data_IF_866788199958
#
_entry.id   IF_866788199958
#
_cell.length_a   1.000
_cell.length_b   1.000
_cell.length_c   1.000
_cell.angle_alpha   90.00
_cell.angle_beta   90.00
_cell.angle_gamma   90.00
#
_symmetry.space_group_name_H-M   'P 1'
#
loop_
_entity.id
_entity.type
_entity.pdbx_description
1 polymer ?
#
# COMPACT_ATOMS: atom_id res chain seq x y z
N UNK A 1 -11.07 7.90 24.55
CA UNK A 1 -11.19 8.77 24.61
C UNK A 1 -11.76 9.52 23.94
N UNK A 2 -12.48 10.93 24.25
CA UNK A 2 -13.00 11.43 23.02
C UNK A 2 -11.80 12.68 22.48
N UNK A 3 -11.91 12.45 21.32
CA UNK A 3 -10.46 13.00 20.33
C UNK A 3 -10.97 14.43 20.39
N UNK A 4 -10.48 15.20 20.88
CA UNK A 4 -10.69 16.47 21.14
C UNK A 4 -10.03 17.47 19.86
N UNK A 5 -11.50 18.54 19.22
CA UNK A 5 -11.41 19.33 18.20
C UNK A 5 -10.69 20.22 17.90
N UNK A 6 -9.87 19.91 16.99
CA UNK A 6 -8.65 20.44 16.22
C UNK A 6 -8.83 21.35 15.49
N UNK A 7 -8.04 22.95 15.57
CA UNK A 7 -8.02 23.94 14.50
C UNK A 7 -6.61 23.72 13.97
N UNK A 8 -6.40 23.42 12.78
CA UNK A 8 -4.64 23.38 12.00
C UNK A 8 -4.69 24.63 10.86
N UNK A 9 -4.00 25.76 11.90
CA UNK A 9 -3.99 26.87 11.27
C UNK A 9 -2.86 26.83 10.15
N UNK A 10 -2.72 27.48 9.10
CA UNK A 10 -1.55 28.39 8.50
C UNK A 10 -1.00 27.26 7.57
N UNK A 11 -1.81 26.17 7.31
CA UNK A 11 -1.11 24.82 6.53
C UNK A 11 -1.22 25.19 5.19
N UNK A 12 -0.60 24.68 4.05
CA UNK A 12 -1.17 24.58 2.63
C UNK A 12 -1.90 23.17 2.32
N UNK A 13 -2.87 23.08 2.37
CA UNK A 13 -3.79 21.86 1.90
C UNK A 13 -2.78 21.43 0.53
N UNK A 14 -2.72 20.29 -0.14
CA UNK A 14 -2.41 19.65 -1.25
C UNK A 14 -3.74 19.15 -1.72
N UNK A 15 -4.15 19.35 -3.26
CA UNK A 15 -4.83 18.44 -3.73
C UNK A 15 -4.29 18.15 -5.46
N UNK A 16 -4.21 16.84 -5.73
CA UNK A 16 -3.46 16.70 -7.39
C UNK A 16 -3.77 17.49 -7.94
N UNK A 17 -3.24 18.11 -8.93
CA UNK A 17 -3.68 19.33 -10.26
C UNK A 17 -4.62 20.43 -9.61
N UNK A 18 -4.43 20.78 -8.49
CA UNK A 18 -4.87 22.11 -7.61
C UNK A 18 -3.82 22.66 -7.32
N UNK A 19 -3.64 24.20 -7.37
CA UNK A 19 -2.40 24.91 -6.69
C UNK A 19 -2.39 24.79 -5.17
N UNK A 20 -1.41 24.78 -4.66
CA UNK A 20 -1.18 25.26 -3.06
C UNK A 20 -1.34 26.78 -2.71
N UNK A 21 -2.34 26.70 -1.54
CA UNK A 21 -2.30 27.82 -0.51
C UNK A 21 -2.75 28.00 0.82
N UNK A 22 -2.38 28.89 1.33
CA UNK A 22 -2.26 29.35 3.02
C UNK A 22 -3.98 29.02 3.09
N UNK A 23 -4.01 27.89 4.09
CA UNK A 23 -5.47 27.37 4.72
C UNK A 23 -5.60 27.09 6.39
N UNK A 24 -6.80 27.15 6.98
CA UNK A 24 -6.90 26.55 7.64
C UNK A 24 -8.12 25.47 7.67
N UNK A 25 -7.67 24.40 9.04
CA UNK A 25 -8.52 22.68 8.34
C UNK A 25 -9.07 23.02 10.07
N UNK A 26 -10.48 23.17 10.46
CA UNK A 26 -10.96 22.62 11.08
C UNK A 26 -11.67 21.32 11.83
N UNK A 27 -11.58 20.81 12.47
CA UNK A 27 -11.41 19.02 12.75
C UNK A 27 -12.61 18.84 13.86
N UNK A 28 -13.13 18.05 14.01
CA UNK A 28 -14.52 17.94 14.73
C UNK A 28 -14.70 16.81 14.37
N UNK A 29 -14.89 15.81 16.18
CA UNK A 29 -15.08 14.33 16.08
C UNK A 29 -14.14 13.37 15.36
N UNK A 30 -12.91 13.40 14.76
CA UNK A 30 -12.45 13.04 13.90
C UNK A 30 -12.25 13.68 12.26
N UNK A 31 -13.24 14.08 11.58
CA UNK A 31 -13.53 14.58 10.88
C UNK A 31 -12.95 16.03 10.11
N UNK A 32 -12.52 16.22 9.08
CA UNK A 32 -12.65 17.74 8.41
C UNK A 32 -13.89 18.22 8.54
N UNK A 33 -14.03 18.89 8.92
CA UNK A 33 -15.35 20.21 9.03
C UNK A 33 -15.66 21.02 8.22
N UNK A 34 -14.69 21.72 8.17
CA UNK A 34 -14.15 22.99 6.77
C UNK A 34 -12.79 23.35 6.83
N UNK A 35 -12.57 23.92 5.76
CA UNK A 35 -10.81 24.15 5.19
C UNK A 35 -11.10 25.84 4.58
N UNK A 36 -10.51 26.33 5.06
CA UNK A 36 -10.45 27.82 4.53
C UNK A 36 -9.57 29.02 5.14
N UNK A 37 -9.99 29.98 5.00
CA UNK A 37 -9.04 31.19 5.31
C UNK A 37 -9.86 31.87 6.79
N UNK A 38 -9.04 32.08 7.76
CA UNK A 38 -8.95 32.47 8.87
C UNK A 38 -10.54 32.07 9.85
N UNK A 39 -10.16 30.77 9.87
CA UNK A 39 -10.94 29.68 10.68
C UNK A 39 -11.02 30.30 11.95
N UNK A 40 -12.10 30.24 13.24
CA UNK A 40 -12.08 30.54 14.70
C UNK A 40 -13.23 29.21 15.57
N UNK A 41 -12.21 28.73 15.85
CA UNK A 41 -13.25 27.94 16.93
C UNK A 41 -12.18 28.26 18.53
N UNK A 42 -13.46 28.65 19.35
CA UNK A 42 -12.91 28.98 20.50
C UNK A 42 -12.86 27.37 21.60
N UNK A 43 -13.50 26.45 21.02
CA UNK A 43 -13.24 25.24 21.42
C UNK A 43 -13.22 24.43 21.16
N UNK A 44 -11.60 24.32 20.40
CA UNK A 44 -10.71 23.68 19.78
C UNK A 44 -9.13 23.98 20.31
N UNK A 45 -8.66 23.04 20.04
CA UNK A 45 -7.01 23.09 20.48
C UNK A 45 -6.52 23.35 19.12
N UNK A 46 -5.52 24.79 19.36
CA UNK A 46 -4.59 25.02 17.98
C UNK A 46 -3.46 24.11 17.67
N UNK A 47 -2.96 24.03 16.29
CA UNK A 47 -1.37 23.86 15.58
C UNK A 47 -1.50 24.63 14.75
N UNK A 48 -0.60 25.31 14.74
CA UNK A 48 0.05 26.23 13.82
C UNK A 48 0.91 25.49 12.89
N UNK A 49 0.42 25.47 11.90
CA UNK A 49 1.92 24.86 10.83
C UNK A 49 2.50 26.05 9.98
N UNK A 50 2.67 27.35 10.36
CA UNK A 50 3.36 28.58 9.87
C UNK A 50 3.93 28.11 8.59
N UNK A 51 3.45 27.81 7.10
CA UNK A 51 3.09 27.34 6.19
C UNK A 51 3.77 25.58 5.66
N UNK A 52 3.80 25.26 6.02
CA UNK A 52 3.88 23.94 6.23
C UNK A 52 3.06 22.74 4.88
N UNK A 53 3.33 22.33 4.06
CA UNK A 53 2.72 21.65 3.47
C UNK A 53 1.77 20.68 3.90
N UNK A 54 0.38 20.61 3.65
CA UNK A 54 -0.40 19.31 4.52
C UNK A 54 -0.76 18.44 2.99
N UNK A 55 -0.31 17.10 3.35
CA UNK A 55 -1.08 15.95 2.49
C UNK A 55 -1.79 15.16 3.28
N UNK A 56 -3.36 14.43 2.50
CA UNK A 56 -3.65 13.35 3.00
C UNK A 56 -2.88 12.20 3.38
N UNK A 57 -3.22 11.31 4.97
CA UNK A 57 -2.50 10.16 5.08
C UNK A 57 -2.14 9.31 3.87
N UNK A 58 -0.79 9.03 3.91
CA UNK A 58 0.24 8.10 3.19
C UNK A 58 -1.00 6.24 2.63
N UNK A 59 -0.83 6.12 2.02
CA UNK A 59 -1.58 4.56 1.84
C UNK A 59 -0.47 3.46 1.24
N UNK A 60 -0.02 2.78 1.89
CA UNK A 60 0.88 1.54 1.98
C UNK A 60 0.47 -0.10 1.21
N UNK A 61 -0.24 0.41 -0.26
CA UNK A 61 -0.84 -0.47 -0.63
C UNK A 61 -0.51 -1.93 -0.96
N UNK A 62 0.85 -2.08 -0.37
CA UNK A 62 1.40 -3.41 -0.76
C UNK A 62 2.83 -3.39 0.66
N UNK A 63 2.37 -4.31 1.43
CA UNK A 63 4.12 -4.57 2.20
C UNK A 63 3.85 -6.05 2.79
N UNK A 64 4.59 -6.77 3.43
CA UNK A 64 4.56 -7.86 4.49
C UNK A 64 4.66 -7.62 5.76
N UNK A 65 4.02 -7.27 6.51
CA UNK A 65 3.97 -6.87 8.44
C UNK A 65 4.65 -8.22 8.84
N UNK A 66 4.15 -9.83 8.55
CA UNK A 66 4.36 -11.11 8.61
C UNK A 66 6.06 -11.42 9.10
N UNK A 67 6.88 -11.10 7.70
CA UNK A 67 8.31 -11.51 7.65
C UNK A 67 8.88 -10.76 7.83
N UNK A 68 8.28 -9.44 8.73
CA UNK A 68 9.70 -8.41 8.95
C UNK A 68 10.24 -8.66 10.20
N UNK A 69 11.79 -8.16 9.99
CA UNK A 69 12.34 -8.50 11.18
C UNK A 69 12.68 -6.71 11.67
N UNK A 70 11.59 -5.46 11.40
CA UNK A 70 12.11 -4.75 12.18
C UNK A 70 12.41 -4.71 13.68
N UNK A 71 13.06 -3.64 14.08
CA UNK A 71 13.52 -3.81 15.36
C UNK A 71 14.30 -5.29 15.75
N UNK A 72 14.47 -5.91 15.38
CA UNK A 72 15.29 -7.30 15.40
C UNK A 72 16.44 -7.30 14.97
N UNK A 73 17.57 -8.72 15.47
CA UNK A 73 19.16 -8.03 15.09
C UNK A 73 18.95 -7.96 13.67
N UNK A 74 20.21 -7.49 12.70
CA UNK A 74 21.00 -7.39 11.50
C UNK A 74 21.15 -8.98 11.17
N UNK A 75 19.67 -9.25 10.48
CA UNK A 75 20.07 -10.75 9.76
C UNK A 75 20.79 -10.31 8.32
N UNK A 76 21.49 -11.41 7.62
CA UNK A 76 22.22 -11.56 6.87
C UNK A 76 21.10 -12.21 5.70
N UNK A 77 21.06 -11.45 4.48
CA UNK A 77 20.32 -12.49 3.29
C UNK A 77 21.25 -12.95 2.58
N UNK A 78 20.55 -14.49 2.57
CA UNK A 78 21.69 -15.51 1.97
C UNK A 78 20.00 -16.28 0.64
N UNK A 79 19.60 -15.35 0.52
CA UNK A 79 18.17 -16.32 -0.32
C UNK A 79 18.62 -16.07 -2.19
N UNK A 80 19.16 -15.52 -2.02
CA UNK A 80 20.30 -15.26 -3.73
C UNK A 80 19.57 -14.26 -4.70
N UNK A 81 19.09 -14.64 -5.86
CA UNK A 81 18.62 -13.28 -6.95
C UNK A 81 17.28 -14.01 -7.54
N UNK A 82 17.65 -15.23 -7.40
CA UNK A 82 15.83 -15.96 -8.12
C UNK A 82 14.48 -15.89 -6.89
N UNK A 83 13.12 -16.08 -7.76
CA UNK A 83 11.87 -15.72 -6.44
C UNK A 83 12.26 -17.37 -6.18
N UNK A 84 12.60 -18.41 -6.26
CA UNK A 84 12.63 -19.83 -5.76
C UNK A 84 13.48 -19.86 -4.41
N UNK A 85 14.54 -19.11 -4.97
CA UNK A 85 15.76 -18.62 -4.04
C UNK A 85 14.85 -17.94 -2.95
N UNK A 86 14.37 -16.99 -2.46
CA UNK A 86 14.36 -16.21 -1.55
C UNK A 86 12.87 -17.08 -0.86
N UNK A 87 12.07 -17.58 -1.53
CA UNK A 87 11.31 -18.06 -1.35
C UNK A 87 11.50 -19.85 -0.06
N UNK A 88 12.91 -20.23 -0.56
CA UNK A 88 13.32 -21.18 0.46
C UNK A 88 14.29 -20.59 1.09
N UNK A 89 14.56 -19.46 1.20
CA UNK A 89 15.35 -18.67 2.14
C UNK A 89 14.29 -17.89 3.67
N UNK A 90 12.93 -17.70 3.09
CA UNK A 90 12.00 -17.40 4.21
C UNK A 90 11.85 -18.78 4.76
N UNK A 91 11.16 -19.69 3.71
CA UNK A 91 10.28 -20.55 4.61
C UNK A 91 11.26 -21.54 5.44
N UNK A 92 12.89 -21.55 5.09
CA UNK A 92 13.99 -22.27 5.68
C UNK A 92 14.46 -21.43 6.77
N UNK A 93 14.24 -20.26 7.31
CA UNK A 93 14.73 -19.70 8.44
C UNK A 93 13.55 -19.13 8.89
N UNK A 94 12.36 -18.98 8.97
CA UNK A 94 11.23 -18.49 9.56
C UNK A 94 11.02 -18.55 11.11
N UNK A 95 11.35 -19.93 11.04
CA UNK A 95 11.22 -20.62 12.48
C UNK A 95 12.31 -20.22 13.25
N UNK A 96 13.66 -20.13 12.73
CA UNK A 96 14.93 -19.84 13.68
C UNK A 96 14.72 -18.14 13.87
N UNK A 97 13.52 -17.54 13.44
CA UNK A 97 13.83 -15.97 13.66
C UNK A 97 12.48 -15.96 14.56
N UNK A 98 11.84 -16.79 14.35
CA UNK A 98 10.35 -16.47 15.39
C UNK A 98 9.29 -16.20 14.56
N UNK A 99 9.27 -15.90 13.38
CA UNK A 99 8.15 -15.63 12.42
C UNK A 99 6.92 -17.00 12.47
N UNK A 100 6.08 -15.96 12.33
CA UNK A 100 6.29 -14.67 12.37
C UNK A 100 5.60 -13.86 13.72
N UNK A 101 5.69 -12.90 13.70
CA UNK A 101 6.50 -12.03 14.68
C UNK A 101 5.32 -10.80 15.05
N UNK A 102 4.34 -11.03 16.01
CA UNK A 102 3.75 -9.33 16.60
C UNK A 102 4.00 -8.35 16.39
N UNK A 103 5.39 -9.04 17.30
CA UNK A 103 6.19 -7.30 18.28
C UNK A 103 6.70 -6.78 16.75
N UNK A 104 7.90 -7.81 15.67
CA UNK A 104 8.19 -6.99 14.90
C UNK A 104 7.14 -6.40 13.67
N UNK A 105 6.48 -6.85 13.56
CA UNK A 105 4.86 -6.32 12.79
C UNK A 105 4.47 -4.79 13.71
N UNK A 106 4.90 -4.95 15.10
CA UNK A 106 3.85 -3.90 15.71
C UNK A 106 5.15 -2.67 15.39
N UNK A 107 6.32 -3.12 15.80
CA UNK A 107 7.24 -2.09 15.42
C UNK A 107 7.34 -1.21 13.79
N UNK A 108 7.36 -2.16 13.15
CA UNK A 108 7.12 -1.40 11.92
C UNK A 108 5.73 -0.59 11.70
N UNK A 109 4.65 -1.05 12.33
CA UNK A 109 3.28 -0.74 12.15
C UNK A 109 3.51 1.20 13.03
N UNK A 110 4.15 0.92 13.63
CA UNK A 110 4.80 2.14 14.99
C UNK A 110 5.54 3.10 13.79
N UNK A 111 6.80 2.72 13.32
CA UNK A 111 7.86 3.45 12.03
C UNK A 111 6.97 3.86 11.19
N UNK A 112 5.94 3.07 10.49
CA UNK A 112 5.00 3.34 9.57
C UNK A 112 4.29 4.62 9.53
N UNK A 113 3.48 4.29 10.85
CA UNK A 113 2.30 5.86 11.50
C UNK A 113 3.50 7.17 11.81
N UNK A 114 4.11 7.04 11.95
CA UNK A 114 5.26 8.19 12.46
C UNK A 114 5.46 9.15 11.33
N UNK A 115 5.83 8.03 10.34
CA UNK A 115 5.90 8.99 8.81
C UNK A 115 4.89 9.12 8.07
N UNK A 116 3.65 9.16 8.56
CA UNK A 116 2.33 9.44 8.13
C UNK A 116 1.90 8.69 7.27
N UNK A 117 1.87 7.47 7.39
CA UNK A 117 1.20 6.05 6.39
C UNK A 117 -0.11 6.18 7.46
N UNK A 118 -0.93 5.99 7.11
CA UNK A 118 -2.43 6.03 7.81
C UNK A 118 -2.99 4.36 7.07
N UNK A 119 -3.09 4.01 6.39
CA UNK A 119 -3.31 3.02 5.95
C UNK A 119 -2.66 2.11 5.24
N UNK A 120 -2.61 0.28 5.33
CA UNK A 120 -1.66 -0.06 4.98
C UNK A 120 -2.50 -1.97 4.26
N UNK A 121 -1.88 -2.26 3.52
CA UNK A 121 -2.54 -3.62 3.22
C UNK A 121 -1.61 -4.43 2.94
N UNK A 122 -1.43 -5.25 3.94
CA UNK A 122 -0.69 -6.92 3.78
C UNK A 122 -0.73 -7.59 3.39
N UNK A 123 -0.18 -8.60 2.83
CA UNK A 123 -0.05 -9.83 2.35
C UNK A 123 0.72 -10.89 3.76
N UNK A 124 0.10 -11.88 3.61
CA UNK A 124 0.35 -12.41 4.65
C UNK A 124 0.31 -13.98 4.21
N UNK A 125 1.66 -14.73 4.71
CA UNK A 125 1.72 -16.10 4.52
C UNK A 125 1.00 -16.96 4.83
N UNK A 126 0.39 -18.10 3.90
CA UNK A 126 -0.42 -18.97 3.65
C UNK A 126 -0.14 -20.04 3.37
N UNK A 127 0.45 -20.96 4.33
CA UNK A 127 0.70 -22.24 3.80
C UNK A 127 0.45 -23.60 4.77
N UNK A 128 0.25 -24.81 4.79
CA UNK A 128 0.55 -25.73 5.57
C UNK A 128 1.21 -25.86 6.77
N UNK A 129 2.33 -24.79 6.61
CA UNK A 129 3.28 -25.33 7.68
C UNK A 129 3.33 -24.24 8.55
N UNK A 130 2.65 -22.69 8.20
CA UNK A 130 2.79 -21.55 9.27
C UNK A 130 1.05 -21.63 9.59
N UNK A 131 0.23 -22.38 8.61
CA UNK A 131 -1.35 -22.42 8.82
C UNK A 131 -1.69 -20.85 8.64
N UNK A 132 -2.75 -20.78 9.88
CA UNK A 132 -2.76 -18.97 10.00
C UNK A 132 -2.08 -17.73 11.26
N UNK A 133 -1.19 -18.21 11.22
CA UNK A 133 -0.98 -17.81 12.33
C UNK A 133 0.41 -15.98 12.39
N UNK A 134 0.29 -16.03 10.89
CA UNK A 134 0.72 -15.01 9.75
C UNK A 134 -0.61 -13.63 10.64
N UNK A 135 -1.57 -14.36 10.34
CA UNK A 135 -2.89 -13.13 10.36
C UNK A 135 -2.83 -12.64 11.86
N UNK A 136 -2.71 -14.01 12.78
CA UNK A 136 -3.00 -13.63 13.97
C UNK A 136 -2.03 -12.65 14.53
N UNK A 137 -0.80 -12.86 14.25
CA UNK A 137 0.37 -12.23 14.56
C UNK A 137 -0.10 -10.63 14.28
N UNK A 138 -0.16 -10.23 12.73
CA UNK A 138 -0.69 -9.01 12.13
C UNK A 138 -1.80 -8.39 12.87
N UNK A 139 -2.79 -9.18 13.39
CA UNK A 139 -4.06 -8.28 13.97
C UNK A 139 -3.67 -8.17 15.16
N UNK A 140 -2.91 -8.78 16.20
CA UNK A 140 -2.43 -8.51 17.13
C UNK A 140 -1.41 -7.37 17.46
N UNK A 141 -0.59 -6.96 16.28
CA UNK A 141 0.07 -5.97 15.68
C UNK A 141 -0.62 -4.66 15.79
N UNK A 142 -1.63 -4.79 14.51
CA UNK A 142 -2.80 -3.50 14.54
C UNK A 142 -3.57 -3.06 15.57
N UNK A 143 -4.00 -4.09 16.33
CA UNK A 143 -4.75 -4.20 17.73
C UNK A 143 -3.53 -3.27 18.58
N UNK A 144 -2.29 -2.97 18.37
CA UNK A 144 -1.36 -2.20 19.33
C UNK A 144 -1.57 -0.26 18.92
N UNK A 145 -1.62 -0.46 17.42
CA UNK A 145 -1.59 0.55 16.92
C UNK A 145 -3.11 1.67 16.43
N UNK A 146 -4.40 0.96 16.72
CA UNK A 146 -5.53 1.38 17.04
C UNK A 146 -5.48 3.03 17.00
N UNK A 147 -6.37 3.12 15.79
CA UNK A 147 -6.26 4.78 15.68
C UNK A 147 -4.96 6.00 15.45
N UNK A 148 -3.83 5.14 15.15
CA UNK A 148 -2.87 5.23 14.68
C UNK A 148 -2.34 4.79 12.37
N UNK A 149 -2.87 3.71 12.47
CA UNK A 149 -2.71 3.44 11.27
C UNK A 149 -3.92 2.00 11.02
N UNK A 150 -4.02 2.05 10.07
CA UNK A 150 -5.43 1.15 9.46
C UNK A 150 -4.90 0.22 9.22
N UNK A 151 -5.18 -1.28 8.86
CA UNK A 151 -4.17 -2.22 8.39
C UNK A 151 -5.23 -3.36 7.71
N UNK A 152 -5.75 -3.61 6.28
CA UNK A 152 -6.09 -4.73 5.57
C UNK A 152 -5.35 -6.14 5.55
N UNK A 153 -6.19 -7.13 4.73
CA UNK A 153 -5.04 -8.48 5.32
C UNK A 153 -5.41 -8.67 3.85
N UNK A 154 -4.22 -9.13 3.06
CA UNK A 154 -4.10 -10.21 2.10
C UNK A 154 -3.90 -11.93 2.47
N UNK A 155 -4.43 -12.84 2.31
CA UNK A 155 -4.25 -14.08 2.49
C UNK A 155 -3.67 -14.79 1.27
N UNK A 156 -2.35 -14.83 1.52
CA UNK A 156 -1.40 -14.91 0.42
C UNK A 156 -0.56 -16.17 0.05
N UNK A 157 -0.96 -17.22 -0.69
CA UNK A 157 0.15 -18.05 -1.16
C UNK A 157 1.42 -18.18 -1.77
N UNK A 158 2.50 -17.39 -0.36
CA UNK A 158 3.72 -17.20 -1.26
C UNK A 158 4.76 -18.56 -1.45
N UNK A 159 3.98 -19.65 -1.67
CA UNK A 159 4.75 -20.95 -1.52
C UNK A 159 3.67 -21.62 -2.66
N UNK A 160 2.77 -21.20 -3.27
CA UNK A 160 1.77 -21.73 -4.05
C UNK A 160 0.48 -22.08 -3.62
N UNK A 161 -0.18 -22.48 -4.32
CA UNK A 161 -1.70 -22.37 -4.25
C UNK A 161 -2.19 -23.83 -4.86
N UNK A 162 -1.06 -23.88 -5.98
CA UNK A 162 -1.64 -25.12 -7.10
C UNK A 162 -0.66 -26.14 -6.56
N UNK A 163 1.01 -25.77 -6.34
CA UNK A 163 1.38 -26.55 -6.25
C UNK A 163 1.91 -27.17 -5.01
N UNK A 164 1.10 -26.70 -3.74
CA UNK A 164 1.08 -26.99 -2.68
C UNK A 164 -0.34 -27.38 -2.00
N UNK A 165 -0.67 -28.57 -2.08
CA UNK A 165 -1.78 -29.18 -1.35
C UNK A 165 -2.48 -28.54 -0.08
N UNK A 166 -3.41 -28.54 0.18
CA UNK A 166 -3.91 -27.59 1.29
C UNK A 166 -3.98 -26.38 1.42
N UNK A 167 -3.16 -25.49 0.97
CA UNK A 167 -2.93 -24.03 0.93
C UNK A 167 -4.57 -23.16 0.35
N UNK A 168 -5.16 -23.82 -0.50
CA UNK A 168 -6.73 -23.29 -0.73
C UNK A 168 -7.42 -23.25 0.37
N UNK A 169 -7.46 -24.76 1.00
CA UNK A 169 -8.47 -24.86 1.99
C UNK A 169 -8.37 -23.42 3.42
N UNK A 170 -6.67 -23.61 3.77
CA UNK A 170 -6.34 -22.77 4.72
C UNK A 170 -6.46 -20.91 3.97
N UNK A 171 -6.45 -20.49 2.47
CA UNK A 171 -6.88 -19.57 2.28
C UNK A 171 -8.13 -19.12 2.63
N UNK A 172 -9.12 -20.42 2.43
CA UNK A 172 -10.46 -20.51 2.28
C UNK A 172 -11.19 -19.77 4.18
N UNK A 173 -10.13 -21.02 4.91
CA UNK A 173 -10.58 -20.61 6.24
C UNK A 173 -9.98 -19.19 6.81
N UNK A 174 -8.81 -18.34 5.90
CA UNK A 174 -8.63 -17.40 6.81
C UNK A 174 -9.57 -15.94 6.23
N UNK A 175 -10.42 -16.09 4.70
CA UNK A 175 -11.59 -15.10 4.41
C UNK A 175 -12.49 -15.74 4.90
N UNK A 176 -12.76 -16.71 5.77
CA UNK A 176 -13.60 -17.15 6.81
C UNK A 176 -13.55 -16.48 8.04
N UNK A 177 -12.47 -16.47 8.43
CA UNK A 177 -12.13 -15.24 9.57
C UNK A 177 -11.94 -14.17 9.40
N UNK A 178 -12.46 -13.49 8.68
CA UNK A 178 -12.44 -11.98 8.24
C UNK A 178 -11.19 -11.67 7.76
N UNK A 179 -10.54 -12.29 6.86
CA UNK A 179 -9.54 -11.67 5.85
C UNK A 179 -9.94 -10.86 4.60
N UNK A 180 -9.70 -9.99 4.44
CA UNK A 180 -10.56 -9.02 3.41
C UNK A 180 -10.08 -8.92 2.07
N UNK A 181 -9.08 -9.75 1.41
CA UNK A 181 -8.29 -9.74 0.31
C UNK A 181 -8.00 -11.31 0.09
N UNK A 182 -8.35 -11.77 -1.28
CA UNK A 182 -7.73 -13.41 -1.32
C UNK A 182 -5.86 -13.12 -2.28
N UNK A 183 -5.18 -13.12 -2.33
CA UNK A 183 -3.51 -13.47 -3.26
C UNK A 183 -3.62 -14.37 -3.97
N UNK A 184 -3.03 -14.03 -4.43
CA UNK A 184 -2.06 -15.00 -5.89
C UNK A 184 -0.78 -14.91 -6.23
N UNK A 185 0.14 -15.40 -6.87
CA UNK A 185 1.57 -15.16 -7.11
C UNK A 185 1.56 -16.50 -8.30
N UNK A 186 2.40 -15.78 -9.94
CA UNK A 186 2.48 -15.77 -10.61
C UNK A 186 1.82 -16.80 -11.12
N UNK A 187 0.44 -16.46 -11.98
CA UNK A 187 -0.32 -17.96 -12.25
C UNK A 187 0.13 -18.93 -13.18
N UNK A 188 1.11 -18.56 -14.08
CA UNK A 188 1.71 -19.08 -15.01
C UNK A 188 3.43 -19.29 -14.01
N UNK A 189 4.32 -18.35 -14.12
CA UNK A 189 5.66 -18.73 -13.78
C UNK A 189 5.67 -19.77 -12.82
N UNK A 190 4.93 -20.06 -11.08
CA UNK A 190 5.38 -20.13 -10.30
C UNK A 190 4.22 -21.30 -10.21
N UNK A 191 2.97 -21.20 -10.09
CA UNK A 191 2.09 -22.53 -10.27
C UNK A 191 1.97 -23.20 -11.44
N UNK A 192 2.05 -22.75 -12.18
CA UNK A 192 1.94 -23.47 -13.70
C UNK A 192 0.77 -24.22 -14.04
N UNK A 193 -0.44 -23.54 -13.79
CA UNK A 193 -1.49 -23.88 -14.04
C UNK A 193 -2.44 -22.58 -14.23
N UNK A 194 -2.34 -21.49 -14.84
CA UNK A 194 -2.88 -19.77 -14.51
C UNK A 194 -4.27 -20.23 -14.14
N UNK A 195 -4.94 -20.66 -15.06
CA UNK A 195 -6.40 -20.83 -15.48
C UNK A 195 -7.08 -21.72 -14.10
N UNK A 196 -5.91 -23.14 -13.63
CA UNK A 196 -7.13 -23.39 -12.28
C UNK A 196 -6.45 -22.21 -11.22
N UNK A 197 -5.41 -22.27 -11.01
CA UNK A 197 -5.22 -21.24 -10.02
C UNK A 197 -6.06 -20.00 -9.67
N UNK A 198 -6.15 -19.20 -11.40
CA UNK A 198 -7.56 -17.77 -10.75
C UNK A 198 -8.53 -18.28 -10.63
N UNK A 199 -9.01 -19.12 -11.28
CA UNK A 199 -10.06 -19.80 -11.00
C UNK A 199 -10.61 -20.31 -9.27
N UNK A 200 -9.68 -20.53 -8.68
CA UNK A 200 -9.69 -20.74 -7.06
C UNK A 200 -9.71 -19.48 -6.70
N UNK A 201 -8.69 -18.67 -6.82
CA UNK A 201 -8.87 -17.36 -6.75
C UNK A 201 -10.23 -16.41 -6.74
N UNK A 202 -10.44 -16.39 -8.02
CA UNK A 202 -11.65 -15.66 -8.07
C UNK A 202 -12.85 -16.21 -7.50
N UNK A 203 -12.61 -17.67 -7.45
CA UNK A 203 -13.81 -18.46 -6.77
C UNK A 203 -13.75 -18.08 -5.33
N UNK A 204 -12.67 -18.16 -4.54
CA UNK A 204 -12.62 -18.02 -3.22
C UNK A 204 -12.77 -16.26 -3.26
N UNK A 205 -12.94 -15.16 -3.87
CA UNK A 205 -13.05 -13.69 -3.86
C UNK A 205 -14.72 -13.45 -3.77
N UNK A 206 -15.17 -14.17 -4.67
CA UNK A 206 -17.16 -14.53 -4.88
C UNK A 206 -17.48 -15.21 -3.86
N UNK A 207 -17.14 -16.59 -3.10
CA UNK A 207 -17.85 -16.88 -2.23
C UNK A 207 -18.10 -16.00 -0.72
N UNK A 208 -16.62 -15.34 -0.79
CA UNK A 208 -16.18 -14.15 0.49
C UNK A 208 -16.84 -13.20 0.47
N UNK A 209 -16.93 -12.55 -0.41
CA UNK A 209 -16.92 -11.39 -1.23
C UNK A 209 -15.82 -10.68 -1.05
N UNK A 210 -14.79 -11.07 -0.99
CA UNK A 210 -13.30 -10.60 -0.94
C UNK A 210 -12.79 -9.94 -2.10
N UNK A 211 -11.43 -8.70 -1.70
CA UNK A 211 -11.40 -8.03 -2.75
C UNK A 211 -9.99 -9.46 -3.35
N UNK A 212 -9.49 -9.06 -4.90
CA UNK A 212 -8.52 -9.57 -4.96
C UNK A 212 -6.98 -9.19 -5.24
N UNK A 213 -5.94 -9.82 -4.43
CA UNK A 213 -4.34 -8.83 -5.12
C UNK A 213 -3.48 -9.61 -5.49
N UNK A 214 -3.10 -9.99 -6.84
CA UNK A 214 -2.30 -10.77 -6.87
C UNK A 214 -0.91 -10.27 -7.13
N UNK A 215 0.19 -11.07 -6.82
CA UNK A 215 1.16 -10.61 -6.84
C UNK A 215 2.01 -11.52 -8.50
N UNK A 216 2.45 -10.70 -9.24
CA UNK A 216 2.45 -11.36 -10.69
C UNK A 216 4.07 -10.51 -10.87
N UNK A 217 5.29 -11.45 -10.95
CA UNK A 217 6.25 -11.14 -11.12
C UNK A 217 6.72 -11.17 -12.85
N UNK A 218 5.72 -12.35 -13.32
CA UNK A 218 6.06 -13.19 -14.97
C UNK A 218 6.07 -11.70 -16.19
N UNK A 219 7.13 -11.45 -16.45
CA UNK A 219 7.78 -10.32 -17.17
C UNK A 219 6.86 -10.81 -19.02
N UNK A 220 7.58 -9.89 -19.91
CA UNK A 220 7.10 -9.54 -21.33
C UNK A 220 5.66 -10.52 -21.30
N UNK A 221 5.39 -10.99 -22.90
CA UNK A 221 4.53 -11.55 -23.11
C UNK A 221 3.63 -12.29 -22.36
N UNK A 222 4.12 -13.08 -21.16
CA UNK A 222 3.72 -13.79 -20.44
C UNK A 222 2.74 -13.03 -19.39
N UNK A 223 3.49 -12.10 -18.77
CA UNK A 223 2.80 -11.19 -17.88
C UNK A 223 1.66 -10.44 -18.40
N UNK A 224 1.89 -10.32 -19.71
CA UNK A 224 0.93 -9.17 -20.28
C UNK A 224 -0.54 -10.42 -20.37
N UNK A 225 -0.13 -11.23 -20.91
CA UNK A 225 -0.98 -12.86 -21.00
C UNK A 225 -2.07 -12.77 -19.83
N UNK A 226 -0.89 -13.09 -18.79
CA UNK A 226 -1.64 -13.06 -17.72
C UNK A 226 -2.78 -11.91 -16.84
N UNK A 227 -2.36 -10.76 -17.55
CA UNK A 227 -3.03 -9.10 -17.35
C UNK A 227 -4.27 -9.59 -17.87
N UNK A 228 -4.27 -9.95 -19.09
CA UNK A 228 -5.52 -10.41 -20.32
C UNK A 228 -6.74 -11.68 -19.00
N UNK A 229 -6.11 -12.43 -18.45
CA UNK A 229 -7.17 -13.47 -17.93
C UNK A 229 -7.17 -13.01 -17.12
N UNK A 230 -6.53 -12.37 -15.72
CA UNK A 230 -7.29 -11.79 -14.85
C UNK A 230 -8.12 -10.92 -14.93
N UNK A 231 -8.14 -9.38 -16.29
CA UNK A 231 -9.38 -8.98 -16.93
C UNK A 231 -10.35 -9.47 -16.99
N UNK A 232 -10.40 -10.86 -17.69
CA UNK A 232 -11.40 -11.74 -18.39
C UNK A 232 -12.18 -12.20 -17.13
N UNK A 233 -11.77 -12.59 -16.15
CA UNK A 233 -12.09 -12.95 -14.29
C UNK A 233 -12.95 -11.89 -13.92
N UNK A 234 -12.44 -10.68 -13.56
CA UNK A 234 -12.35 -9.38 -13.26
C UNK A 234 -14.10 -9.31 -13.95
N UNK A 235 -14.19 -9.06 -15.30
CA UNK A 235 -15.31 -8.98 -15.69
C UNK A 235 -16.24 -9.71 -15.95
N UNK A 236 -16.19 -11.28 -15.66
CA UNK A 236 -16.99 -12.60 -15.78
C UNK A 236 -17.50 -12.46 -14.46
N UNK A 237 -16.64 -12.24 -13.30
CA UNK A 237 -17.64 -11.92 -11.69
C UNK A 237 -17.66 -10.88 -11.36
N UNK A 238 -17.69 -10.12 -12.02
CA UNK A 238 -18.40 -8.73 -12.02
C UNK A 238 -17.44 -7.83 -10.34
N UNK A 239 -16.40 -8.47 -10.29
CA UNK A 239 -15.22 -7.65 -9.44
C UNK A 239 -14.62 -6.30 -9.90
N UNK A 240 -15.04 -5.64 -10.60
CA UNK A 240 -15.04 -4.81 -11.21
C UNK A 240 -14.44 -3.44 -9.75
N UNK A 241 -13.23 -2.86 -9.82
CA UNK A 241 -12.63 -1.83 -8.54
C UNK A 241 -12.49 -2.52 -7.69
N UNK A 242 -12.38 -3.97 -7.54
CA UNK A 242 -11.81 -4.90 -6.62
C UNK A 242 -10.95 -5.59 -7.00
N UNK A 243 -10.56 -5.74 -7.87
CA UNK A 243 -9.06 -6.32 -8.30
C UNK A 243 -7.80 -5.27 -8.40
N UNK A 244 -6.93 -5.93 -7.96
CA UNK A 244 -5.38 -5.59 -8.19
C UNK A 244 -4.29 -6.14 -8.67
N UNK A 245 -3.37 -5.93 -9.20
CA UNK A 245 -2.24 -6.91 -10.09
C UNK A 245 -1.11 -5.93 -9.32
N UNK A 246 -0.58 -6.86 -7.89
CA UNK A 246 0.94 -6.23 -7.66
C UNK A 246 2.37 -6.32 -8.02
N UNK A 247 3.00 -5.83 -8.13
CA UNK A 247 4.38 -5.64 -9.50
C UNK A 247 4.13 -5.14 -10.70
N UNK A 248 3.56 -6.52 -11.20
CA UNK A 248 3.30 -5.90 -12.81
C UNK A 248 4.60 -5.83 -13.97
N UNK A 249 5.55 -6.26 -13.66
CA UNK A 249 7.01 -6.23 -13.83
C UNK A 249 6.37 -6.43 -15.16
N UNK A 250 5.44 -7.43 -16.12
CA UNK A 250 5.62 -6.74 -17.69
C UNK A 250 5.22 -5.79 -18.22
N UNK A 251 4.31 -4.64 -17.02
CA UNK A 251 3.72 -3.74 -17.71
C UNK A 251 5.04 -2.89 -18.37
N UNK A 252 6.58 -3.03 -17.26
CA UNK A 252 7.16 -1.46 -17.54
C UNK A 252 8.45 -1.66 -18.38
N UNK A 253 8.21 -3.27 -19.00
CA UNK A 253 8.64 -3.68 -20.13
C UNK A 253 8.36 -3.27 -21.36
N UNK A 254 7.48 -3.65 -21.75
CA UNK A 254 6.35 -3.61 -22.95
C UNK A 254 6.36 -2.61 -23.60
N UNK A 255 6.44 -2.77 -25.40
CA UNK A 255 6.35 -1.47 -26.16
C UNK A 255 5.27 -0.62 -25.84
N UNK A 256 5.31 0.63 -26.11
CA UNK A 256 4.47 1.83 -25.29
C UNK A 256 2.95 1.43 -26.23
N UNK A 257 2.61 0.92 -27.42
CA UNK A 257 1.72 1.07 -27.92
C UNK A 257 0.72 -0.44 -27.11
N UNK A 258 1.32 -1.60 -26.55
CA UNK A 258 1.04 -2.44 -26.05
C UNK A 258 0.70 -2.18 -24.60
N UNK A 259 1.85 -0.77 -24.02
CA UNK A 259 1.39 -0.37 -22.10
C UNK A 259 0.09 0.40 -22.48
N UNK A 260 -0.25 0.72 -23.60
CA UNK A 260 -1.84 1.90 -23.94
C UNK A 260 -2.61 0.78 -23.85
N UNK A 261 -2.43 -0.17 -24.69
CA UNK A 261 -3.93 -1.18 -24.77
C UNK A 261 -3.94 -2.06 -23.84
N UNK A 262 -2.83 -2.58 -22.58
CA UNK A 262 -3.14 -2.93 -21.51
C UNK A 262 -3.47 -1.87 -20.38
N UNK A 263 -3.03 -0.65 -20.55
CA UNK A 263 -3.57 0.23 -19.29
C UNK A 263 -5.22 0.77 -19.43
N UNK A 264 -5.43 0.75 -21.16
CA UNK A 264 -6.83 0.69 -21.21
C UNK A 264 -7.95 -0.35 -20.65
N UNK A 265 -7.45 -1.04 -21.20
CA UNK A 265 -8.35 -2.08 -20.63
C UNK A 265 -8.95 -2.55 -19.04
N UNK A 266 -7.59 -2.27 -18.79
CA UNK A 266 -7.10 -2.08 -16.76
C UNK A 266 -8.62 -1.05 -16.60
N UNK A 267 -8.15 -0.25 -16.91
CA UNK A 267 -9.10 1.19 -16.86
C UNK A 267 -11.27 0.79 -16.98
N UNK A 268 -11.02 0.14 -18.01
CA UNK A 268 -12.19 -0.10 -18.48
C UNK A 268 -12.84 -1.28 -17.54
N UNK A 269 -11.93 -2.24 -17.49
CA UNK A 269 -12.58 -3.31 -16.33
C UNK A 269 -12.12 -3.14 -14.65
N UNK A 270 -11.47 -2.09 -14.65
CA UNK A 270 -11.58 -1.54 -13.17
C UNK A 270 -10.73 -2.38 -12.15
N UNK A 271 -9.32 -2.83 -13.13
CA UNK A 271 -8.44 -3.37 -12.03
C UNK A 271 -7.40 -2.46 -12.24
N UNK A 272 -7.10 -2.55 -11.17
CA UNK A 272 -5.68 -1.24 -10.28
C UNK A 272 -4.34 -2.54 -10.60
N UNK A 273 -3.09 -1.66 -10.83
CA UNK A 273 -1.94 -2.06 -10.42
C UNK A 273 -1.50 -1.43 -9.33
N UNK A 274 -0.24 -2.10 -8.57
CA UNK A 274 0.77 -1.59 -7.28
C UNK A 274 1.87 -1.85 -8.00
N UNK A 275 2.82 -0.60 -7.87
CA UNK A 275 3.85 -1.06 -8.23
C UNK A 275 5.26 -0.69 -6.78
N UNK A 276 5.71 -1.44 -6.55
CA UNK A 276 7.08 -1.35 -5.22
C UNK A 276 8.20 -0.67 -6.29
N UNK A 277 8.82 -0.45 -6.96
CA UNK A 277 10.46 -0.29 -7.48
C UNK A 277 11.41 -0.83 -7.15
N UNK A 278 11.24 -2.59 -6.65
CA UNK A 278 11.81 -2.88 -5.98
C UNK A 278 13.50 -3.43 -6.98
N UNK A 279 14.44 -2.83 -6.11
CA UNK A 279 15.72 -3.75 -6.79
C UNK A 279 16.26 -3.02 -8.55
N UNK A 280 16.13 -3.86 -9.39
CA UNK A 280 16.26 -3.56 -10.33
C UNK A 280 15.00 -4.37 -11.64
N UNK A 281 13.95 -4.50 -10.51
CA UNK A 281 12.56 -4.50 -11.39
C UNK A 281 12.17 -3.75 -12.37
N UNK A 282 11.27 -4.03 -12.97
CA UNK A 282 10.88 -2.89 -14.12
C UNK A 282 9.88 -2.36 -13.35
N UNK A 283 9.24 -0.99 -13.62
CA UNK A 283 8.43 0.10 -12.69
C UNK A 283 7.23 0.05 -13.72
N UNK A 284 5.74 -0.08 -13.18
CA UNK A 284 4.47 0.23 -14.02
C UNK A 284 4.76 1.64 -14.48
N UNK A 285 4.69 2.13 -15.47
CA UNK A 285 4.75 3.48 -15.90
C UNK A 285 3.60 4.44 -15.83
N UNK A 286 3.79 5.19 -14.67
CA UNK A 286 2.99 6.35 -14.05
C UNK A 286 2.07 7.08 -15.16
N UNK A 287 3.18 7.66 -16.15
CA UNK A 287 2.08 8.92 -16.98
C UNK A 287 1.44 8.25 -17.58
N UNK A 288 1.60 6.71 -18.27
CA UNK A 288 0.53 5.88 -19.11
C UNK A 288 -0.46 5.61 -18.16
N UNK A 289 -0.40 4.87 -16.93
CA UNK A 289 -1.49 4.85 -16.14
C UNK A 289 -2.51 6.25 -16.14
N UNK A 290 -1.98 6.95 -15.62
CA UNK A 290 -2.53 8.28 -15.46
C UNK A 290 -3.34 8.70 -16.80
N UNK A 291 -2.34 8.87 -17.87
CA UNK A 291 -3.25 9.24 -19.14
C UNK A 291 -4.01 8.06 -19.87
N UNK A 292 -4.10 6.63 -19.17
CA UNK A 292 -5.62 5.71 -19.42
C UNK A 292 -6.42 5.86 -18.65
N UNK A 293 -6.55 6.60 -17.42
CA UNK A 293 -7.48 6.72 -16.13
C UNK A 293 -7.12 5.43 -15.27
N UNK A 294 -6.19 5.03 -15.84
CA UNK A 294 -5.97 3.45 -14.76
C UNK A 294 -5.62 3.50 -13.42
N UNK A 295 -6.02 3.00 -12.48
CA UNK A 295 -5.38 2.82 -11.41
C UNK A 295 -3.81 2.66 -10.81
N UNK A 296 -3.53 3.34 -10.21
CA UNK A 296 -2.13 2.74 -9.66
C UNK A 296 -1.78 3.35 -8.52
N UNK A 297 -1.81 2.21 -7.19
CA UNK A 297 -0.98 2.39 -6.29
C UNK A 297 0.48 2.05 -5.91
N UNK A 298 0.95 2.68 -5.05
CA UNK A 298 2.09 1.83 -4.73
C UNK A 298 2.07 1.27 -3.42
N UNK A 299 3.48 0.58 -3.17
CA UNK A 299 3.90 -0.35 -2.08
C UNK A 299 5.49 -0.33 -1.63
N UNK A 300 5.31 -0.81 -0.03
CA UNK A 300 6.63 -1.06 0.13
C UNK A 300 7.41 -2.35 -0.79
N UNK A 301 6.62 -3.03 -0.60
CA UNK A 301 6.83 -4.26 -0.53
C UNK A 301 7.76 -5.33 0.67
N UNK A 302 8.40 -6.56 0.88
CA UNK A 302 9.20 -6.23 1.61
C UNK A 302 10.00 -5.82 2.86
N UNK A 303 10.16 -5.51 4.21
CA UNK A 303 10.34 -4.01 4.77
C UNK A 303 11.49 -4.80 5.64
N UNK A 304 12.91 -5.05 5.78
CA UNK A 304 14.24 -5.88 6.25
C UNK A 304 13.25 -7.33 6.72
N UNK A 305 13.62 -7.66 6.02
CA UNK A 305 13.43 -9.59 5.66
C UNK A 305 14.29 -10.08 5.29
N UNK A 306 13.57 -11.54 5.30
CA UNK A 306 14.54 -12.53 4.25
C UNK A 306 14.46 -12.39 2.80
N UNK A 307 13.62 -11.35 2.33
CA UNK A 307 13.23 -11.36 0.60
C UNK A 307 14.20 -10.04 -0.04
N UNK A 308 14.38 -8.96 1.10
CA UNK A 308 15.07 -7.97 1.02
C UNK A 308 15.53 -7.52 2.33
N UNK A 309 16.54 -6.74 2.53
CA UNK A 309 17.31 -6.60 3.60
C UNK A 309 16.85 -4.45 3.74
N UNK A 310 16.28 -4.16 2.40
CA UNK A 310 16.27 -2.39 2.06
C UNK A 310 14.89 -2.18 2.94
N UNK A 311 14.65 -1.16 3.00
CA UNK A 311 12.93 -0.72 3.25
C UNK A 311 13.23 -0.19 4.97
N UNK A 312 12.48 1.07 4.81
CA UNK A 312 12.37 1.70 6.08
C UNK A 312 11.31 2.44 6.57
N UNK A 313 10.08 1.51 5.83
CA UNK A 313 8.47 1.95 5.92
C UNK A 313 7.89 3.27 5.40
N UNK A 314 8.84 4.08 4.77
CA UNK A 314 8.38 5.38 4.49
C UNK A 314 7.99 5.41 2.85
N UNK A 315 6.60 5.58 3.04
CA UNK A 315 5.50 5.91 2.01
C UNK A 315 6.16 7.26 0.49
N UNK A 316 6.92 8.42 1.66
CA UNK A 316 7.36 9.57 0.72
C UNK A 316 8.16 8.86 0.31
N UNK A 317 9.35 8.13 0.77
CA UNK A 317 10.67 7.76 0.62
C UNK A 317 10.53 6.57 -0.90
N UNK A 318 9.24 5.84 -0.48
CA UNK A 318 9.14 4.91 -1.48
C UNK A 318 8.41 5.48 -2.97
N UNK A 319 7.77 6.48 -2.75
CA UNK A 319 6.76 7.42 -4.02
C UNK A 319 7.72 8.41 -4.46
N UNK A 320 9.34 9.06 -3.84
CA UNK A 320 10.65 9.19 -4.52
C UNK A 320 10.97 8.61 -5.02
N UNK A 321 11.50 7.33 -4.88
CA UNK A 321 12.12 6.29 -5.47
C UNK A 321 11.28 5.50 -6.47
N UNK A 322 9.86 5.52 -6.83
CA UNK A 322 9.18 5.05 -7.63
C UNK A 322 9.40 6.33 -8.94
N UNK A 323 9.34 7.72 -8.51
CA UNK A 323 9.51 8.62 -9.40
C UNK A 323 10.65 8.71 -10.35
N UNK A 324 12.13 8.75 -9.07
CA UNK A 324 13.46 8.34 -10.03
C UNK A 324 13.17 7.02 -10.69
N UNK A 325 12.73 5.97 -10.52
CA UNK A 325 12.96 4.80 -11.45
C UNK A 325 12.16 5.05 -12.66
N UNK A 326 10.58 5.80 -12.39
CA UNK A 326 10.07 6.03 -13.86
C UNK A 326 10.58 6.80 -14.74
N UNK A 327 11.42 7.96 -14.13
CA UNK A 327 12.37 8.76 -14.66
C UNK A 327 11.50 10.28 -14.83
N UNK A 328 10.45 10.83 -14.45
CA UNK A 328 9.71 11.64 -13.91
C UNK A 328 10.43 12.88 -13.30
N UNK A 329 10.33 13.96 -14.06
CA UNK A 329 11.26 15.12 -14.11
C UNK A 329 10.38 16.53 -14.10
N UNK A 330 9.37 16.65 -14.50
CA UNK A 330 8.54 17.44 -14.62
C UNK A 330 7.78 17.38 -12.91
N UNK A 331 7.59 18.75 -12.10
CA UNK A 331 7.14 18.77 -10.48
C UNK A 331 5.27 17.98 -10.92
N UNK A 332 4.80 18.28 -11.87
CA UNK A 332 3.34 17.55 -12.19
C UNK A 332 3.53 16.23 -12.68
N UNK A 333 4.99 15.04 -13.18
CA UNK A 333 4.56 14.01 -13.35
C UNK A 333 5.31 14.20 -12.15
N UNK A 334 6.26 14.44 -10.89
CA UNK A 334 6.66 13.69 -9.92
C UNK A 334 5.27 13.76 -8.82
N UNK A 335 4.48 14.64 -8.71
CA UNK A 335 3.06 14.50 -8.15
C UNK A 335 2.21 13.55 -8.60
N UNK A 336 2.37 13.06 -10.05
CA UNK A 336 1.17 11.63 -9.84
C UNK A 336 2.03 10.56 -9.44
N UNK A 337 3.10 10.49 -8.92
CA UNK A 337 3.73 9.33 -8.17
C UNK A 337 3.28 9.86 -6.73
N UNK A 338 3.42 11.00 -6.13
CA UNK A 338 2.31 11.14 -4.80
C UNK A 338 0.89 10.55 -4.96
N UNK A 339 0.23 11.46 -5.61
CA UNK A 339 -1.26 11.11 -6.06
C UNK A 339 -1.46 9.08 -6.11
N UNK A 340 -0.15 8.49 -6.71
CA UNK A 340 -0.23 7.06 -6.47
C UNK A 340 -0.49 6.35 -4.84
N UNK A 341 0.77 6.73 -4.48
CA UNK A 341 0.82 6.61 -2.76
C UNK A 341 -0.24 7.48 -1.96
N UNK A 342 -0.98 7.99 -2.31
CA UNK A 342 -2.01 8.59 -1.80
C UNK A 342 -3.21 8.31 -2.44
N UNK A 343 -4.04 9.08 -3.26
CA UNK A 343 -5.21 8.71 -3.84
C UNK A 343 -5.64 7.26 -4.74
N UNK A 344 -4.60 7.20 -5.03
CA UNK A 344 -4.34 6.05 -5.96
C UNK A 344 -4.41 4.45 -5.07
N UNK A 345 -3.59 4.17 -3.79
CA UNK A 345 -3.70 3.74 -2.72
C UNK A 345 -5.15 3.75 -2.30
N UNK A 346 -5.59 4.88 -1.99
CA UNK A 346 -6.87 4.77 -1.51
C UNK A 346 -8.20 4.59 -1.99
N UNK A 347 -7.86 4.41 -3.64
CA UNK A 347 -9.07 3.42 -4.40
C UNK A 347 -8.68 2.02 -4.76
N UNK A 348 -7.80 1.76 -3.98
CA UNK A 348 -6.49 0.42 -4.49
C UNK A 348 -7.46 0.36 -3.09
N UNK A 349 -7.74 0.55 -2.12
CA UNK A 349 -8.00 -0.60 -0.87
C UNK A 349 -9.65 0.38 -0.47
N UNK A 350 -10.04 1.08 -1.55
CA UNK A 350 -11.79 1.18 -1.44
C UNK A 350 -12.46 1.66 -0.02
N UNK A 351 -11.31 3.08 0.47
CA UNK A 351 -11.35 3.95 1.23
C UNK A 351 -12.20 4.68 0.78
N UNK A 352 -13.55 5.25 1.19
CA UNK A 352 -14.74 6.29 1.28
C UNK A 352 -14.17 7.37 2.15
N UNK A 353 -14.40 8.61 0.94
CA UNK A 353 -14.12 9.82 1.60
C UNK A 353 -12.71 10.50 1.90
N UNK A 354 -11.53 9.89 1.17
CA UNK A 354 -10.14 9.81 1.44
C UNK A 354 -10.28 11.18 0.77
N UNK A 355 -8.97 11.53 1.51
CA UNK A 355 -8.00 13.34 1.12
C UNK A 355 -8.10 14.21 1.96
N UNK A 356 -7.87 15.33 1.28
CA UNK A 356 -8.48 17.02 2.45
C UNK A 356 -9.41 17.58 2.02
N UNK A 357 -10.47 16.95 1.75
CA UNK A 357 -12.11 17.50 1.86
C UNK A 357 -12.68 17.41 2.58
N UNK A 358 -14.17 18.47 3.25
CA UNK A 358 -15.08 18.44 4.09
C UNK A 358 -16.07 16.90 4.21
N UNK A 359 -15.80 16.59 5.17
CA UNK A 359 -16.36 15.02 5.62
C UNK A 359 -15.60 14.23 5.63
N UNK A 360 -14.17 14.16 5.08
CA UNK A 360 -13.59 13.11 4.80
C UNK A 360 -12.38 12.88 6.65
N UNK A 361 -12.09 11.83 7.13
CA UNK A 361 -11.43 11.50 8.34
C UNK A 361 -10.12 12.15 7.88
N UNK A 362 -10.27 12.95 9.33
CA UNK A 362 -8.84 13.80 9.58
C UNK A 362 -7.59 13.01 9.63
N UNK A 363 -7.17 12.32 8.61
CA UNK A 363 -5.89 11.46 8.55
C UNK A 363 -5.35 12.47 7.51
N UNK A 364 -3.87 12.90 8.00
CA UNK A 364 -2.80 14.00 7.32
C UNK A 364 -1.47 14.03 7.64
N UNK A 365 -0.57 14.71 6.71
CA UNK A 365 0.54 15.07 7.46
C UNK A 365 0.87 16.13 7.30
N UNK A 366 2.22 16.90 7.53
CA UNK A 366 2.49 17.93 7.23
C UNK A 366 4.01 17.84 7.43
N UNK A 367 4.70 18.35 6.21
CA UNK A 367 6.35 19.03 6.12
C UNK A 367 6.31 20.14 5.82
N UNK A 368 8.03 20.62 5.97
CA UNK A 368 8.08 21.56 5.74
C UNK A 368 8.83 21.38 4.37
N UNK A 369 8.36 22.29 3.25
CA UNK A 369 8.79 21.96 2.13
C UNK A 369 8.22 22.58 1.43
N UNK A 370 9.25 23.85 0.00
CA UNK A 370 8.73 25.01 -0.72
C UNK A 370 7.13 24.48 -1.83
N UNK A 371 7.41 23.02 -2.28
CA UNK A 371 6.51 22.42 -3.51
C UNK A 371 6.08 21.01 -2.76
N UNK A 372 5.08 20.65 -3.00
CA UNK A 372 4.89 18.81 -3.39
C UNK A 372 5.65 18.02 -3.73
N UNK A 373 6.63 18.51 -5.35
CA UNK A 373 7.71 17.87 -5.88
C UNK A 373 8.61 18.50 -5.19
N UNK A 374 9.14 19.48 -4.53
CA UNK A 374 9.78 19.71 -3.69
C UNK A 374 10.10 18.15 -2.17
N UNK A 375 8.82 18.33 -1.53
CA UNK A 375 8.48 17.25 -0.94
C UNK A 375 8.56 15.90 -1.18
N UNK A 376 8.44 15.24 -2.28
CA UNK A 376 8.34 14.23 -2.67
C UNK A 376 9.93 14.13 -2.80
N UNK A 377 10.99 15.21 -3.36
CA UNK A 377 12.39 14.84 -3.85
C UNK A 377 13.32 14.53 -2.77
N UNK A 378 12.79 15.76 -1.80
CA UNK A 378 13.39 15.64 -0.34
C UNK A 378 12.79 14.60 1.07
N UNK A 379 12.04 13.84 0.55
CA UNK A 379 11.82 13.29 2.00
C UNK A 379 12.05 13.60 3.17
N UNK A 380 11.43 15.07 3.14
CA UNK A 380 11.27 15.33 4.21
C UNK A 380 10.57 14.96 5.53
N UNK A 381 11.62 14.87 7.14
CA UNK A 381 10.48 14.48 8.27
C UNK A 381 9.27 15.21 8.50
N UNK A 382 8.41 14.19 8.83
CA UNK A 382 6.91 14.71 9.06
C UNK A 382 6.78 15.77 10.47
N UNK A 383 6.97 16.98 10.85
CA UNK A 383 5.78 17.90 11.34
C UNK A 383 5.01 17.51 12.46
N UNK A 384 3.85 16.89 11.54
CA UNK A 384 2.68 16.46 12.36
C UNK A 384 2.07 15.41 11.49
N UNK A 385 1.68 14.78 12.34
CA UNK A 385 0.96 13.16 11.65
C UNK A 385 -0.21 13.49 12.66
N UNK A 386 -1.77 13.16 11.68
CA UNK A 386 -2.78 13.21 12.49
C UNK A 386 -3.36 11.81 11.70
N UNK A 387 -4.24 11.04 12.95
CA UNK A 387 -4.82 9.73 12.19
C UNK A 387 -6.42 10.13 12.72
N UNK A 388 -7.91 10.35 12.17
CA UNK A 388 -8.91 10.61 12.81
C UNK A 388 -9.17 12.01 14.17
N UNK A 389 -8.25 12.82 13.10
CA UNK A 389 -8.23 14.06 14.09
C UNK A 389 -7.05 13.78 15.07
N UNK A 390 -6.47 12.80 15.60
CA UNK A 390 -5.88 12.32 16.68
C UNK A 390 -4.12 12.82 15.86
N UNK A 391 -3.33 13.21 17.11
CA UNK A 391 -1.95 13.69 16.96
C UNK A 391 -1.12 12.23 16.95
N UNK A 392 -1.25 11.48 16.19
CA UNK A 392 0.34 10.37 16.14
C UNK A 392 1.50 10.56 15.99
N UNK A 393 1.78 11.74 15.51
CA UNK A 393 3.34 12.27 16.06
C UNK A 393 3.77 13.52 15.66
N UNK A 394 4.96 14.08 16.46
CA UNK A 394 5.09 15.30 16.09
C UNK A 394 6.63 14.79 16.01
N UNK A 395 7.41 15.82 15.00
CA UNK A 395 8.66 16.49 14.76
C UNK A 395 9.20 14.59 14.36
N UNK A 396 8.84 13.91 13.75
CA UNK A 396 9.06 12.44 13.65
C UNK A 396 9.29 11.43 14.24
N UNK A 397 8.24 11.60 15.88
CA UNK A 397 8.21 11.28 16.88
C UNK A 397 7.38 10.93 17.53
N UNK A 398 6.97 9.55 17.47
CA UNK A 398 5.32 8.76 17.97
C UNK A 398 4.99 9.15 19.36
N UNK A 399 3.55 10.03 19.28
CA UNK A 399 2.79 10.39 20.74
C UNK A 399 2.45 9.36 21.15
N UNK A 400 3.23 9.55 22.71
CA UNK A 400 2.41 7.97 23.71
C UNK A 400 0.73 7.89 23.53
#
# INVERSE_FOLDING_TARGET
MTVNDLLVTGGRPWTPGQPTGIADILIRHGRIEAIGAGLSAVDADVIDLAGALVFPGLVDSHCHLDKTLWSGPWTPNTGGRTLAGRIANGEGRRAELGLPSAEYAANLLGEMARRGTAYVRSHVDIDPEVGLDGVAAVRAAAARHAGRIDVELVAFPQGGLITRPGTADLMAAALADGVEVVGGLDPAGYDRDPAAQLDIVFGLAEKFGAKVDIHLHDGGPLGAWEFDLIIERTRATGLSGRVAISHAYAMGTLPADEQRRVADALAEAGVAMVTCAVGEAPVVPVRMMHAANAALALGNDGIRDLWTPYGDGDMLRRINTVAYRDRLVADSEIELALAAGTYGGARVLGLERYGLEVGAPADLFAVDAETPGAAVVSVPERRLVLKGGRVVARDGVLVN
#
